data_IF_063716751046
#
_entry.id   IF_063716751046
#
_cell.length_a   1.000
_cell.length_b   1.000
_cell.length_c   1.000
_cell.angle_alpha   90.00
_cell.angle_beta   90.00
_cell.angle_gamma   90.00
#
_symmetry.space_group_name_H-M   'P 1'
#
loop_
_entity.id
_entity.type
_entity.pdbx_description
1 polymer ?
#
# COMPACT_ATOMS: atom_id res chain seq x y z
N UNK A 1 -9.11 -8.22 -21.65
CA UNK A 1 -9.32 -7.88 -19.94
C UNK A 1 -9.77 -7.04 -18.93
N UNK A 2 -10.84 -6.85 -18.73
CA UNK A 2 -11.71 -5.74 -18.46
C UNK A 2 -11.06 -4.73 -17.53
N UNK A 3 -10.99 -3.56 -17.17
CA UNK A 3 -10.20 -2.83 -16.21
C UNK A 3 -10.99 -3.01 -15.12
N UNK A 4 -11.98 -3.47 -14.77
CA UNK A 4 -12.36 -3.83 -13.67
C UNK A 4 -11.89 -5.28 -12.83
N UNK A 5 -11.67 -6.23 -13.60
CA UNK A 5 -11.00 -7.46 -13.36
C UNK A 5 -9.47 -7.33 -13.19
N UNK A 6 -8.87 -6.36 -13.31
CA UNK A 6 -7.62 -5.92 -13.47
C UNK A 6 -7.33 -5.07 -11.98
N UNK A 7 -8.44 -4.53 -11.46
CA UNK A 7 -9.32 -3.53 -9.87
C UNK A 7 -9.19 -4.55 -9.19
N UNK A 8 -9.90 -5.69 -9.27
CA UNK A 8 -10.15 -6.41 -8.53
C UNK A 8 -9.32 -7.60 -7.95
N UNK A 9 -8.64 -7.59 -9.18
CA UNK A 9 -7.51 -8.56 -8.69
C UNK A 9 -6.58 -7.76 -7.81
N UNK A 10 -6.06 -6.84 -8.08
CA UNK A 10 -4.74 -6.22 -7.44
C UNK A 10 -5.71 -5.66 -6.04
N UNK A 11 -6.68 -5.22 -5.92
CA UNK A 11 -7.33 -5.00 -4.47
C UNK A 11 -7.22 -6.51 -3.59
N UNK A 12 -7.50 -7.94 -4.10
CA UNK A 12 -7.45 -9.03 -3.63
C UNK A 12 -6.32 -9.19 -2.75
N UNK A 13 -4.95 -8.57 -4.07
CA UNK A 13 -3.52 -9.48 -3.47
C UNK A 13 -3.36 -8.21 -2.82
N UNK A 14 -3.97 -6.91 -2.71
CA UNK A 14 -3.36 -6.38 -1.51
C UNK A 14 -3.75 -6.80 -0.47
N UNK A 15 -5.35 -7.01 -0.14
CA UNK A 15 -6.37 -7.69 1.13
C UNK A 15 -4.97 -8.58 1.91
N UNK A 16 -4.91 -9.32 1.10
CA UNK A 16 -3.76 -10.97 0.79
C UNK A 16 -2.60 -10.70 1.69
N UNK A 17 -2.11 -9.85 1.23
CA UNK A 17 -0.67 -9.20 2.14
C UNK A 17 -0.83 -8.34 3.47
N UNK A 18 -1.70 -7.45 3.33
CA UNK A 18 -1.51 -6.94 4.88
C UNK A 18 -2.71 -7.25 5.43
N UNK A 19 -3.59 -8.11 5.27
CA UNK A 19 -4.64 -8.50 6.41
C UNK A 19 -4.34 -10.39 6.43
N UNK A 20 -4.65 -10.87 5.43
CA UNK A 20 -4.39 -12.24 5.60
C UNK A 20 -3.07 -12.90 6.50
N UNK A 21 -1.97 -12.85 5.60
CA UNK A 21 -0.94 -13.12 5.72
C UNK A 21 -0.78 -12.76 7.48
N UNK A 22 -0.40 -11.72 7.71
CA UNK A 22 -0.09 -10.89 8.89
C UNK A 22 -0.86 -11.96 10.06
N UNK A 23 -2.60 -12.44 9.96
CA UNK A 23 -3.22 -13.35 10.60
C UNK A 23 -2.79 -14.58 10.79
N UNK A 24 -2.44 -15.12 9.43
CA UNK A 24 -1.99 -16.86 9.89
C UNK A 24 -0.30 -17.08 10.13
N UNK A 25 0.32 -15.35 9.68
CA UNK A 25 2.04 -15.89 9.97
C UNK A 25 2.39 -14.35 11.19
N UNK A 26 1.75 -14.51 12.25
CA UNK A 26 1.83 -13.22 13.00
C UNK A 26 3.15 -12.69 13.60
N UNK A 27 3.97 -13.88 13.51
CA UNK A 27 5.45 -14.04 13.85
C UNK A 27 6.46 -13.95 12.72
N UNK A 28 5.78 -13.95 11.47
CA UNK A 28 7.37 -13.72 10.49
C UNK A 28 7.44 -12.94 10.67
N UNK A 29 9.01 -12.24 11.01
CA UNK A 29 9.72 -11.56 10.60
C UNK A 29 9.84 -10.56 9.24
N UNK A 30 9.57 -11.76 8.32
CA UNK A 30 10.12 -11.40 6.81
C UNK A 30 8.75 -10.52 6.35
N UNK A 31 7.58 -11.16 6.62
CA UNK A 31 6.34 -10.42 6.11
C UNK A 31 6.45 -9.62 7.25
N UNK A 32 6.78 -9.21 8.31
CA UNK A 32 6.51 -8.07 8.78
C UNK A 32 7.42 -6.85 8.45
N UNK A 33 8.67 -6.90 7.39
CA UNK A 33 9.54 -6.13 6.69
C UNK A 33 8.87 -5.61 5.90
N UNK A 34 8.64 -6.92 4.47
CA UNK A 34 7.80 -6.77 3.37
C UNK A 34 6.15 -5.27 3.48
N UNK A 35 5.75 -6.22 4.61
CA UNK A 35 4.45 -4.85 5.04
C UNK A 35 4.65 -3.80 5.50
N UNK A 36 6.13 -3.37 6.59
CA UNK A 36 6.56 -2.18 6.59
C UNK A 36 7.24 -1.53 5.35
N UNK A 37 7.98 -1.92 4.70
CA UNK A 37 8.22 -1.45 3.58
C UNK A 37 7.42 -0.94 2.92
N UNK A 38 5.85 -1.50 2.16
CA UNK A 38 4.97 -1.12 1.38
C UNK A 38 4.26 0.30 1.93
N UNK A 39 4.06 -0.28 3.19
CA UNK A 39 3.37 0.93 4.34
C UNK A 39 4.23 2.41 4.07
N UNK A 40 5.82 2.25 4.22
CA UNK A 40 6.64 3.20 3.89
C UNK A 40 6.28 3.95 2.68
N UNK A 41 6.50 3.05 1.85
CA UNK A 41 5.87 3.34 0.43
C UNK A 41 5.00 4.64 0.26
N UNK A 42 3.56 3.73 0.38
CA UNK A 42 2.13 4.26 0.64
C UNK A 42 2.95 5.88 0.82
N UNK A 43 3.39 5.77 2.10
CA UNK A 43 3.14 6.93 3.25
C UNK A 43 3.97 7.73 2.53
N UNK A 44 5.38 8.01 1.83
CA UNK A 44 5.89 8.98 1.26
C UNK A 44 5.43 9.08 -0.26
N UNK A 45 4.25 8.10 -1.14
CA UNK A 45 3.78 8.87 -2.14
C UNK A 45 2.44 9.52 -1.58
N UNK A 46 2.14 9.31 -0.16
CA UNK A 46 1.04 10.36 -0.06
C UNK A 46 1.58 11.68 0.49
N UNK A 47 3.03 11.61 1.26
CA UNK A 47 3.57 12.61 1.91
C UNK A 47 3.86 13.89 0.42
N UNK A 48 4.78 13.09 -0.64
CA UNK A 48 4.83 13.82 -1.88
C UNK A 48 3.85 14.58 -2.14
N UNK A 49 2.61 13.51 -2.75
CA UNK A 49 1.53 14.48 -2.96
C UNK A 49 0.93 15.73 -2.55
N UNK A 50 1.37 15.48 -1.35
CA UNK A 50 0.39 16.11 0.46
C UNK A 50 1.16 17.80 0.30
N UNK A 51 2.52 17.53 -0.36
CA UNK A 51 3.74 18.58 -0.57
C UNK A 51 3.61 19.37 -1.80
N UNK A 52 3.14 18.51 -2.33
CA UNK A 52 2.76 19.11 -3.77
C UNK A 52 1.54 19.62 -3.81
N UNK A 53 0.43 19.35 -3.38
CA UNK A 53 -0.55 19.89 -3.28
C UNK A 53 -0.40 21.46 -2.61
N UNK A 54 0.09 21.31 -1.15
CA UNK A 54 0.63 22.52 -0.77
C UNK A 54 0.73 24.05 -1.53
N UNK A 55 1.64 23.68 -2.36
CA UNK A 55 3.12 23.86 -3.08
C UNK A 55 2.28 24.75 -4.08
N UNK A 56 1.09 24.04 -4.73
CA UNK A 56 0.39 24.84 -5.74
C UNK A 56 -0.49 25.53 -5.19
N UNK A 57 -1.16 25.80 -3.70
CA UNK A 57 -2.15 26.44 -3.06
C UNK A 57 -1.18 27.52 -2.51
N UNK A 58 0.04 27.50 -2.56
CA UNK A 58 0.98 28.93 -2.12
C UNK A 58 0.98 29.62 -3.57
N UNK A 59 1.10 29.14 -4.64
CA UNK A 59 1.24 30.16 -5.88
C UNK A 59 0.14 30.48 -6.40
#
# INVERSE_FOLDING_TARGET
MSQKSVVYGFVLIFIIIFIVLPIIFPHNQILYWVRNILFIALLMGLLYDFIRYIKRKKS
#
